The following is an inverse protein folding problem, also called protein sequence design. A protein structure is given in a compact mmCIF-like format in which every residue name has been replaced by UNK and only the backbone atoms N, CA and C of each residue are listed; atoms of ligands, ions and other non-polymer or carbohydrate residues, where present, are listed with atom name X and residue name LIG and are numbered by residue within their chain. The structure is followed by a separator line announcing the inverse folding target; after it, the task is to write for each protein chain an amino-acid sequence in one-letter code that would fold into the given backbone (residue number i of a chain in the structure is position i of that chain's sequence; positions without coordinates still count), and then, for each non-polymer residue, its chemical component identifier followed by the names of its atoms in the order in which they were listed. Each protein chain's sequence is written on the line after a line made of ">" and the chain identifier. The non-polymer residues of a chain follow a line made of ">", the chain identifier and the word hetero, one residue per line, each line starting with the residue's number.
data_IF_574308431543
#
_entry.id   IF_574308431543
#
_cell.length_a   1.000
_cell.length_b   1.000
_cell.length_c   1.000
_cell.angle_alpha   90.00
_cell.angle_beta   90.00
_cell.angle_gamma   90.00
#
_symmetry.space_group_name_H-M   'P 1'
#
loop_
_entity.id
_entity.type
_entity.pdbx_description
1 polymer ?
#
# COMPACT_ATOMS: atom_id res chain seq x y z
N UNK A 1 19.01 -1.90 17.44
CA UNK A 1 19.65 -3.42 17.02
C UNK A 1 18.92 -4.35 18.80
N UNK A 2 18.03 -4.40 18.99
CA UNK A 2 17.14 -4.84 19.79
C UNK A 2 15.40 -5.64 19.02
N UNK A 3 15.39 -4.26 18.09
CA UNK A 3 13.99 -4.30 17.42
C UNK A 3 14.13 -4.49 15.97
N UNK A 4 15.48 -4.44 15.39
CA UNK A 4 15.64 -4.92 14.19
C UNK A 4 16.00 -6.33 14.24
N UNK A 5 16.09 -7.24 15.12
CA UNK A 5 16.44 -8.48 15.26
C UNK A 5 15.10 -9.04 14.92
N UNK A 6 14.36 -8.25 15.56
CA UNK A 6 12.91 -8.88 15.55
C UNK A 6 12.31 -9.72 14.47
N UNK A 7 12.00 -7.85 13.44
CA UNK A 7 11.58 -8.00 11.48
C UNK A 7 12.57 -8.69 11.02
N UNK A 8 13.82 -8.34 11.46
CA UNK A 8 15.11 -9.25 10.50
C UNK A 8 14.85 -10.70 10.57
N UNK A 9 13.99 -11.60 11.88
CA UNK A 9 13.77 -13.04 11.61
C UNK A 9 12.61 -13.57 10.97
N UNK A 10 13.23 -15.00 10.63
CA UNK A 10 12.33 -15.86 9.84
C UNK A 10 10.77 -15.75 10.30
N UNK A 11 10.27 -15.83 9.57
CA UNK A 11 8.50 -15.64 10.01
C UNK A 11 7.97 -14.68 10.24
N UNK A 12 8.83 -13.45 10.38
CA UNK A 12 8.29 -12.02 11.22
C UNK A 12 7.10 -11.58 9.90
N UNK A 13 7.51 -11.36 8.80
CA UNK A 13 6.62 -10.74 8.03
C UNK A 13 5.66 -12.14 7.60
N UNK A 14 5.65 -13.29 7.53
CA UNK A 14 4.56 -14.74 6.71
C UNK A 14 3.79 -14.12 8.00
N UNK A 15 4.36 -14.03 9.37
CA UNK A 15 3.07 -14.14 10.55
C UNK A 15 2.49 -12.90 10.71
N UNK A 16 2.58 -12.01 10.27
CA UNK A 16 1.35 -10.65 11.06
C UNK A 16 0.32 -10.60 10.16
N UNK A 17 -0.69 -10.45 11.17
CA UNK A 17 -1.80 -10.29 11.23
C UNK A 17 -2.53 -9.42 10.00
N UNK A 18 -3.45 -9.64 9.39
CA UNK A 18 -3.99 -8.62 8.26
C UNK A 18 -4.50 -7.50 8.86
N UNK A 19 -4.62 -6.50 8.41
CA UNK A 19 -5.05 -4.78 9.49
C UNK A 19 -6.81 -5.30 9.17
N UNK A 20 -7.87 -4.85 9.54
CA UNK A 20 -8.96 -4.96 10.06
C UNK A 20 -9.61 -4.48 8.78
N UNK A 21 -10.49 -5.60 7.75
CA UNK A 21 -11.36 -4.81 6.71
C UNK A 21 -10.10 -4.93 5.35
N UNK A 22 -9.02 -4.69 5.53
CA UNK A 22 -8.29 -4.69 4.75
C UNK A 22 -8.10 -5.84 3.53
N UNK A 23 -8.49 -6.97 3.70
CA UNK A 23 -8.56 -8.48 2.92
C UNK A 23 -9.93 -7.75 1.71
N UNK A 24 -10.88 -7.42 2.73
CA UNK A 24 -12.08 -7.52 2.20
C UNK A 24 -12.05 -6.19 0.81
N UNK A 25 -11.94 -5.04 1.58
CA UNK A 25 -11.42 -3.90 0.68
C UNK A 25 -10.66 -3.85 -0.50
N UNK A 26 -9.02 -4.76 -0.55
CA UNK A 26 -8.43 -4.81 -1.13
C UNK A 26 -9.46 -5.86 -2.74
N UNK A 27 -10.16 -7.05 -1.96
CA UNK A 27 -10.97 -7.83 -3.10
C UNK A 27 -12.26 -6.65 -3.93
N UNK A 28 -12.99 -6.08 -2.77
CA UNK A 28 -14.10 -5.39 -3.24
C UNK A 28 -13.23 -4.47 -4.44
N UNK A 29 -12.44 -3.35 -3.89
CA UNK A 29 -11.27 -2.69 -4.67
C UNK A 29 -11.13 -3.24 -6.20
N UNK A 30 -10.88 -4.71 -6.68
CA UNK A 30 -10.30 -4.95 -7.44
C UNK A 30 -11.24 -5.91 -8.46
N UNK A 31 -12.97 -5.97 -7.86
CA UNK A 31 -13.77 -6.64 -8.19
C UNK A 31 -14.54 -4.89 -9.30
N UNK A 32 -14.03 -3.59 -8.67
CA UNK A 32 -15.21 -2.26 -9.43
C UNK A 32 -14.76 -2.43 -10.86
N UNK A 33 -15.54 -2.01 -11.63
CA UNK A 33 -15.18 -1.77 -13.10
C UNK A 33 -14.28 -0.84 -13.08
N UNK A 34 -13.25 -0.58 -14.10
CA UNK A 34 -12.41 0.38 -14.39
C UNK A 34 -11.37 0.34 -14.03
N UNK A 35 -10.92 -0.10 -13.05
CA UNK A 35 -10.08 -0.15 -11.53
C UNK A 35 -8.52 -1.05 -11.53
N UNK A 36 -8.02 -1.10 -11.45
CA UNK A 36 -6.71 -1.98 -11.33
C UNK A 36 -6.06 -1.42 -10.03
N UNK A 37 -5.32 -3.03 -9.46
CA UNK A 37 -5.13 -2.67 -8.16
C UNK A 37 -3.71 -3.41 -8.12
N UNK A 38 -3.03 -2.58 -7.37
CA UNK A 38 -1.62 -3.77 -7.28
C UNK A 38 -1.06 -3.38 -5.84
N UNK A 39 -0.15 -4.80 -5.38
CA UNK A 39 0.43 -4.63 -3.94
C UNK A 39 1.84 -3.57 -4.00
N UNK A 40 1.95 -2.66 -4.03
CA UNK A 40 3.16 -1.64 -4.04
C UNK A 40 4.04 -2.08 -2.50
N UNK A 41 5.29 -2.81 -2.35
CA UNK A 41 5.58 -2.87 -1.45
C UNK A 41 7.59 -2.85 -1.24
N UNK A 42 7.96 -2.61 -0.18
CA UNK A 42 9.15 -2.30 -0.20
C UNK A 42 9.91 -3.42 0.90
N UNK A 43 11.05 -4.14 0.39
CA UNK A 43 11.55 -5.10 1.02
C UNK A 43 12.58 -4.04 2.37
N UNK A 44 12.77 -5.24 3.23
CA UNK A 44 14.27 -4.87 3.68
C UNK A 44 15.69 -4.97 3.21
N UNK A 45 16.48 -3.39 3.56
CA UNK A 45 17.89 -4.01 2.84
C UNK A 45 18.68 -5.73 3.35
N UNK A 46 18.03 -6.41 4.36
CA UNK A 46 18.46 -7.50 4.35
C UNK A 46 17.05 -8.13 4.40
N UNK A 47 17.10 -8.85 2.94
CA UNK A 47 16.09 -9.29 2.18
C UNK A 47 15.73 -10.11 2.56
N UNK A 48 16.38 -11.90 3.00
CA UNK A 48 16.36 -13.02 2.93
C UNK A 48 14.75 -13.45 3.87
N UNK A 49 14.71 -13.04 4.74
CA UNK A 49 13.13 -13.30 5.11
C UNK A 49 12.16 -12.75 5.02
N UNK A 50 12.33 -11.36 4.07
CA UNK A 50 11.38 -10.29 3.62
C UNK A 50 10.57 -10.35 2.36
N UNK A 51 11.54 -10.87 1.20
CA UNK A 51 11.35 -10.48 0.36
C UNK A 51 9.93 -12.50 -0.02
N UNK A 52 10.61 -13.43 0.15
CA UNK A 52 9.63 -14.32 -0.40
C UNK A 52 8.89 -14.47 0.77
N UNK A 53 8.75 -14.31 2.11
CA UNK A 53 7.33 -13.96 3.36
C UNK A 53 6.35 -13.05 2.64
N UNK A 54 6.73 -11.99 2.26
CA UNK A 54 5.52 -11.01 1.46
C UNK A 54 4.59 -11.94 0.38
N UNK A 55 5.69 -12.45 -0.46
CA UNK A 55 4.98 -13.18 -1.28
C UNK A 55 3.90 -13.80 -0.98
N UNK A 56 4.20 -15.19 -0.01
CA UNK A 56 3.97 -15.82 0.78
C UNK A 56 2.33 -15.35 1.23
N UNK A 57 2.65 -14.30 2.13
CA UNK A 57 1.74 -14.25 2.88
C UNK A 57 0.22 -12.93 1.66
N UNK A 58 0.70 -12.66 0.85
CA UNK A 58 -0.52 -12.83 -0.38
C UNK A 58 -1.07 -13.57 -1.00
N UNK A 59 -0.28 -14.73 -1.19
CA UNK A 59 -1.00 -16.30 -1.48
C UNK A 59 -1.46 -16.54 -0.67
N UNK A 60 -1.12 -16.53 0.56
CA UNK A 60 -2.27 -17.02 1.77
C UNK A 60 -3.66 -16.51 2.27
N UNK A 61 -3.47 -15.19 2.02
CA UNK A 61 -4.73 -13.81 2.48
C UNK A 61 -5.37 -13.92 1.12
N UNK A 62 -4.75 -13.60 -0.07
CA UNK A 62 -5.28 -13.07 -0.86
C UNK A 62 -5.94 -13.88 -2.45
N UNK A 63 -4.85 -15.08 -2.66
CA UNK A 63 -4.76 -16.05 -3.70
C UNK A 63 -3.63 -15.94 -4.62
N UNK A 64 -3.39 -16.73 -5.52
CA UNK A 64 -2.40 -16.94 -5.98
C UNK A 64 -3.13 -15.51 -7.44
N UNK A 65 -3.55 -15.02 -7.53
CA UNK A 65 -4.23 -14.02 -8.71
C UNK A 65 -3.72 -12.64 -8.38
N UNK A 66 -3.51 -12.09 -6.58
CA UNK A 66 -3.07 -11.24 -6.04
C UNK A 66 -1.58 -11.71 -6.52
N UNK A 67 -0.74 -12.23 -5.97
CA UNK A 67 0.34 -12.50 -6.19
C UNK A 67 1.05 -12.03 -7.60
N UNK A 68 0.34 -12.58 -8.18
CA UNK A 68 0.69 -11.72 -9.72
C UNK A 68 0.67 -9.82 -9.52
N UNK A 69 0.11 -9.18 -8.73
CA UNK A 69 -0.51 -7.86 -8.58
C UNK A 69 1.02 -7.59 -7.68
N UNK A 70 1.71 -8.44 -7.25
CA UNK A 70 2.65 -7.31 -5.98
C UNK A 70 4.13 -6.57 -7.03
N UNK A 71 3.78 -5.88 -6.97
CA UNK A 71 5.29 -4.26 -7.43
C UNK A 71 6.31 -4.40 -6.22
N UNK A 72 7.37 -5.43 -6.14
CA UNK A 72 8.60 -5.22 -4.78
C UNK A 72 9.35 -3.87 -5.35
N UNK A 73 9.81 -2.98 -4.71
CA UNK A 73 10.33 -2.12 -5.33
C UNK A 73 11.00 -0.88 -4.03
N UNK A 74 12.37 -0.54 -3.60
CA UNK A 74 12.31 0.81 -2.91
C UNK A 74 12.45 1.95 -3.15
N UNK A 75 11.44 2.07 -4.60
CA UNK A 75 11.41 3.45 -4.99
C UNK A 75 9.98 3.38 -5.61
N UNK A 76 9.07 3.98 -5.03
CA UNK A 76 7.59 3.89 -5.29
C UNK A 76 7.56 4.98 -6.35
N UNK A 77 8.27 6.12 -6.11
CA UNK A 77 8.02 7.22 -6.97
C UNK A 77 8.24 6.84 -8.53
N UNK A 78 9.06 5.58 -9.16
CA UNK A 78 8.68 5.54 -10.26
C UNK A 78 7.35 4.46 -10.86
N UNK A 79 6.79 3.53 -10.16
CA UNK A 79 5.90 3.42 -9.82
C UNK A 79 4.39 3.83 -10.45
N UNK A 80 3.95 3.90 -11.76
CA UNK A 80 2.91 4.32 -12.37
C UNK A 80 1.58 3.91 -11.91
N UNK A 81 0.51 4.81 -11.41
CA UNK A 81 -1.00 4.73 -10.56
C UNK A 81 -1.38 6.03 -10.69
N UNK A 82 -2.97 6.15 -10.41
CA UNK A 82 -3.24 7.31 -9.79
C UNK A 82 -3.53 7.93 -8.38
N UNK A 83 -3.58 6.64 -7.65
CA UNK A 83 -3.54 6.77 -6.02
C UNK A 83 -2.29 5.48 -5.71
N UNK A 84 -1.98 6.60 -4.61
CA UNK A 84 -0.89 5.39 -3.29
C UNK A 84 -1.37 5.18 -1.97
N UNK A 85 -1.98 4.53 -1.60
CA UNK A 85 -2.15 4.44 -0.27
C UNK A 85 -1.43 3.72 0.71
N UNK A 86 -0.78 4.29 1.63
CA UNK A 86 0.29 3.90 2.20
C UNK A 86 0.45 4.61 3.50
N UNK A 87 1.50 4.42 4.45
CA UNK A 87 1.16 4.34 5.86
C UNK A 87 2.37 5.70 6.50
N UNK A 88 3.51 5.63 5.47
CA UNK A 88 4.46 6.52 5.59
C UNK A 88 4.24 7.90 5.34
N UNK A 89 4.53 8.41 6.11
CA UNK A 89 4.54 10.09 5.91
C UNK A 89 4.90 10.95 4.72
N UNK A 90 6.03 10.27 3.96
CA UNK A 90 6.46 11.00 2.58
C UNK A 90 7.14 10.22 1.93
N UNK A 91 6.42 10.11 1.04
CA UNK A 91 7.36 8.56 0.29
C UNK A 91 8.17 9.83 -1.23
N UNK A 92 9.45 9.37 -0.97
CA UNK A 92 10.22 10.23 -1.73
C UNK A 92 11.31 8.89 -3.09
N UNK A 93 11.98 9.49 -3.68
CA UNK A 93 12.82 8.72 -4.54
C UNK A 93 12.84 9.38 -5.50
N UNK A 94 13.35 8.80 -6.68
CA UNK A 94 14.08 9.48 -7.71
C UNK A 94 13.10 9.97 -8.70
N UNK A 95 11.74 10.03 -8.97
CA UNK A 95 10.90 10.51 -9.44
C UNK A 95 10.39 12.00 -8.30
N UNK A 96 10.48 13.38 -8.66
CA UNK A 96 10.12 14.65 -8.10
C UNK A 96 8.82 14.62 -7.81
N UNK A 97 8.16 14.66 -9.18
CA UNK A 97 6.39 14.47 -8.89
C UNK A 97 5.90 13.03 -9.45
N UNK A 98 5.72 12.16 -8.93
CA UNK A 98 5.19 11.19 -9.10
C UNK A 98 3.76 11.26 -9.38
N UNK A 99 2.98 10.15 -9.88
CA UNK A 99 2.01 10.47 -10.89
C UNK A 99 1.22 10.32 -10.07
N UNK A 100 1.15 9.38 -9.17
CA UNK A 100 -0.40 9.14 -8.17
C UNK A 100 -0.57 10.26 -6.96
N UNK A 101 -1.44 10.30 -6.60
CA UNK A 101 -1.73 11.33 -5.70
C UNK A 101 -1.47 10.29 -4.07
N UNK A 102 -0.61 10.68 -2.91
CA UNK A 102 -0.52 10.02 -2.07
C UNK A 102 -1.68 9.98 -0.74
N UNK A 103 -1.99 8.82 -0.69
CA UNK A 103 -3.72 8.56 0.72
C UNK A 103 -2.54 8.66 1.67
N UNK A 104 -2.11 9.06 2.95
CA UNK A 104 -1.97 8.86 4.03
C UNK A 104 -2.68 7.82 4.69
N UNK A 105 -2.22 6.49 4.46
CA UNK A 105 -3.38 5.45 5.69
C UNK A 105 -2.74 5.66 7.45
N UNK A 106 -3.90 5.49 8.01
CA UNK A 106 -3.91 5.96 9.25
C UNK A 106 -3.03 4.78 10.01
N UNK A 107 -2.08 4.96 10.81
CA UNK A 107 -1.44 3.82 11.53
C UNK A 107 -0.79 4.98 13.20
N UNK A 108 -0.48 4.13 13.90
CA UNK A 108 0.09 4.58 15.11
C UNK A 108 1.08 5.46 15.13
N UNK A 109 1.97 5.27 14.24
CA UNK A 109 3.00 5.94 14.49
C UNK A 109 2.91 7.27 13.40
N UNK A 110 1.59 7.71 13.09
CA UNK A 110 1.62 8.86 11.72
C UNK A 110 0.44 9.82 12.03
N UNK A 111 0.06 8.84 13.35
CA UNK A 111 -1.87 9.60 13.76
C UNK A 111 -1.54 10.73 14.24
N UNK A 112 -0.55 11.37 14.85
CA UNK A 112 -0.29 12.35 15.18
C UNK A 112 -0.09 13.66 14.45
N UNK A 113 0.19 13.49 13.11
CA UNK A 113 0.45 14.34 12.66
C UNK A 113 -0.72 14.73 11.52
N UNK A 114 -0.71 16.68 11.72
CA UNK A 114 -1.35 17.20 10.90
C UNK A 114 -1.37 17.73 9.74
N UNK A 115 -2.29 17.36 9.06
CA UNK A 115 -1.71 17.04 6.78
C UNK A 115 -2.64 18.67 6.88
N UNK A 116 -1.81 19.19 5.77
CA UNK A 116 -2.19 20.62 5.01
C UNK A 116 -3.06 20.08 4.37
N UNK A 117 -4.44 21.04 3.97
CA UNK A 117 -5.58 20.98 3.36
C UNK A 117 -5.71 20.11 2.06
N UNK A 118 -4.71 20.17 1.22
CA UNK A 118 -4.13 19.21 0.31
C UNK A 118 -3.61 18.28 0.08
N UNK A 119 -3.42 17.55 1.35
CA UNK A 119 -3.14 16.04 1.81
C UNK A 119 -4.44 15.25 2.54
N UNK A 120 -4.72 14.16 1.86
CA UNK A 120 -5.77 13.36 2.07
C UNK A 120 -5.46 12.10 3.07
N UNK A 121 -6.31 11.48 3.94
CA UNK A 121 -6.13 10.78 4.93
C UNK A 121 -7.17 9.49 4.34
N UNK A 122 -6.77 8.36 4.79
CA UNK A 122 -7.93 7.17 5.05
C UNK A 122 -7.56 7.15 6.26
N UNK A 123 -8.61 6.93 7.50
CA UNK A 123 -8.64 6.54 8.71
C UNK A 123 -8.72 5.24 9.43
N UNK A 124 -8.83 4.79 8.44
CA UNK A 124 -9.28 3.38 8.51
C UNK A 124 -9.64 2.25 6.76
N UNK A 125 -9.79 1.10 7.10
CA UNK A 125 -10.88 0.49 5.59
C UNK A 125 -11.97 0.37 6.35
N UNK A 126 -12.66 0.40 7.00
CA UNK A 126 -13.70 1.21 7.16
C UNK A 126 -14.54 2.26 6.84
N UNK A 127 -13.43 3.67 6.58
CA UNK A 127 -13.68 4.76 5.92
C UNK A 127 -14.23 4.90 4.42
N UNK A 128 -14.41 5.74 3.89
CA UNK A 128 -15.13 6.16 2.41
C UNK A 128 -13.99 6.11 1.41
N UNK A 129 -13.00 4.54 1.70
CA UNK A 129 -11.89 4.22 0.21
C UNK A 129 -12.83 4.68 -1.07
N UNK A 130 -14.15 4.21 -1.29
CA UNK A 130 -14.22 4.20 -2.47
C UNK A 130 -14.63 6.03 -3.27
N UNK A 131 -15.09 6.50 -2.23
CA UNK A 131 -15.17 8.29 -2.93
C UNK A 131 -13.73 8.70 -3.03
N UNK A 132 -12.60 8.73 -2.73
CA UNK A 132 -11.22 8.69 -2.79
C UNK A 132 -11.01 7.97 -4.35
N UNK A 133 -10.69 6.54 -4.83
CA UNK A 133 -11.39 5.89 -6.15
C UNK A 133 -11.58 7.04 -6.63
N UNK A 134 -12.92 7.01 -6.52
CA UNK A 134 -14.32 8.18 -7.56
C UNK A 134 -14.01 9.50 -8.40
N UNK A 135 -13.15 9.87 -7.01
CA UNK A 135 -12.41 10.93 -6.98
C UNK A 135 -11.56 11.41 -8.68
N UNK A 136 -11.01 10.27 -9.00
CA UNK A 136 -9.90 10.18 -9.69
C UNK A 136 -10.45 9.32 -11.10
N UNK A 137 -12.07 9.32 -11.18
CA UNK A 137 -12.49 8.42 -12.46
C UNK A 137 -12.66 9.44 -13.08
N UNK A 138 -13.08 11.14 -12.74
CA UNK A 138 -13.33 12.10 -13.87
C UNK A 138 -12.24 12.73 -14.22
N UNK A 139 -11.36 12.68 -14.32
CA UNK A 139 -9.85 13.41 -14.90
C UNK A 139 -9.41 12.45 -15.94
N UNK A 140 -9.69 11.20 -15.89
CA UNK A 140 -9.34 10.10 -16.93
C UNK A 140 -10.16 10.54 -18.25
N UNK A 141 -11.37 10.72 -18.15
CA UNK A 141 -12.46 11.25 -19.56
C UNK A 141 -11.48 12.65 -20.41
N UNK A 142 -10.93 13.53 -19.95
CA UNK A 142 -10.28 14.35 -20.31
C UNK A 142 -9.17 14.52 -20.79
N UNK A 143 -8.87 13.59 -21.04
CA UNK A 143 -7.26 13.57 -21.94
C UNK A 143 -8.16 12.37 -23.39
#
# INVERSE_FOLDING_TARGET
>A
DKVASVYEAPGFFLDLEPIPGALDAVREMNDLPDTEVFICTSPLLKYDHCVGEKYRWVEQHLGPQFVERIILTRDKTVVLGDLLIDDKDTIRGDEETPRWEHILFTCCHNRHLVLPPTKRRLLSWSDNWREILDSKRGAAQRE
#
